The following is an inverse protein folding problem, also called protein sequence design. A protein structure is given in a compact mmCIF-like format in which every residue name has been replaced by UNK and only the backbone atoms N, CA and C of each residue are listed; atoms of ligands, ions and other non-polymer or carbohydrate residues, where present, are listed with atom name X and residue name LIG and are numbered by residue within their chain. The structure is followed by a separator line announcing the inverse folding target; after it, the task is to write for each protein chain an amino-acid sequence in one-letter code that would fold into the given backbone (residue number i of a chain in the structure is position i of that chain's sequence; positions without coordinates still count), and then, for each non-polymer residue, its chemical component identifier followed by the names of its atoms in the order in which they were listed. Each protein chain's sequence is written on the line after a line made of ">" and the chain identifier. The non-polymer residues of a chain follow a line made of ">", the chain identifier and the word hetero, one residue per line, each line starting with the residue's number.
data_IF_191562533056
#
_entry.id   IF_191562533056
#
_cell.length_a   1.000
_cell.length_b   1.000
_cell.length_c   1.000
_cell.angle_alpha   90.00
_cell.angle_beta   90.00
_cell.angle_gamma   90.00
#
_symmetry.space_group_name_H-M   'P 1'
#
loop_
_entity.id
_entity.type
_entity.pdbx_description
1 polymer ?
#
# COMPACT_ATOMS: atom_id res chain seq x y z
N UNK A 1 8.37 4.97 0.14
CA UNK A 1 7.24 3.62 0.13
C UNK A 1 6.40 4.46 -0.32
N UNK A 2 5.93 5.44 -0.31
CA UNK A 2 4.64 6.23 -1.07
C UNK A 2 4.05 6.80 -0.27
N UNK A 3 4.79 6.99 1.16
CA UNK A 3 3.92 7.76 2.37
C UNK A 3 4.88 8.97 2.47
N UNK A 4 4.44 10.02 1.91
CA UNK A 4 5.43 11.31 1.43
C UNK A 4 4.61 12.65 2.30
N UNK A 5 3.38 12.58 3.20
CA UNK A 5 2.99 13.19 3.53
C UNK A 5 3.00 13.48 5.08
N UNK A 6 3.14 14.72 5.67
CA UNK A 6 2.78 14.97 7.28
C UNK A 6 2.08 13.96 7.78
N UNK A 7 3.16 13.19 8.93
CA UNK A 7 2.58 12.20 9.24
C UNK A 7 1.50 12.68 10.67
N UNK A 8 0.09 12.65 10.88
CA UNK A 8 -0.29 13.62 12.01
C UNK A 8 0.01 12.34 13.38
N UNK A 9 -0.69 12.79 14.35
CA UNK A 9 0.21 11.80 15.76
C UNK A 9 -1.62 11.09 15.68
N UNK A 10 -1.21 9.66 15.72
CA UNK A 10 -2.21 8.61 16.23
C UNK A 10 -1.84 8.88 18.10
N UNK A 11 -3.21 8.18 18.44
CA UNK A 11 -3.57 7.71 19.87
C UNK A 11 -3.42 6.45 20.09
N UNK A 12 -2.34 5.94 20.26
CA UNK A 12 -2.48 4.57 21.28
C UNK A 12 -2.85 4.57 22.95
N UNK A 13 -3.77 4.04 23.35
CA UNK A 13 -3.95 4.03 24.95
C UNK A 13 -4.57 5.41 25.50
N UNK A 14 -4.62 6.08 24.68
CA UNK A 14 -4.94 7.44 25.22
C UNK A 14 -3.98 8.01 25.21
N UNK A 15 -2.73 7.83 24.77
CA UNK A 15 -1.23 8.52 24.90
C UNK A 15 -1.22 8.93 23.02
N UNK A 16 -1.25 10.55 22.75
CA UNK A 16 -0.79 10.98 21.25
C UNK A 16 0.53 10.64 20.90
N UNK A 17 0.75 9.86 19.93
CA UNK A 17 2.26 9.54 19.34
C UNK A 17 2.11 10.24 17.94
N UNK A 18 2.84 11.00 18.16
CA UNK A 18 2.98 11.84 16.74
C UNK A 18 3.99 11.55 15.62
N UNK A 19 3.83 11.59 14.31
CA UNK A 19 4.38 11.14 13.20
C UNK A 19 4.30 10.15 12.86
N UNK A 20 2.70 9.07 13.32
CA UNK A 20 3.02 7.66 12.95
C UNK A 20 1.80 7.68 12.43
N UNK A 21 0.78 8.25 11.83
CA UNK A 21 -0.29 7.86 10.71
C UNK A 21 0.47 7.84 9.34
N UNK A 22 0.12 6.46 8.69
CA UNK A 22 0.94 6.32 7.27
C UNK A 22 -0.13 5.98 6.57
N UNK A 23 -1.15 6.52 7.05
CA UNK A 23 -2.44 6.72 5.63
C UNK A 23 -1.88 7.17 4.63
N UNK A 24 -2.30 6.59 3.34
CA UNK A 24 -1.52 7.49 2.32
C UNK A 24 -2.41 8.86 1.37
N UNK A 25 -2.35 9.44 1.29
CA UNK A 25 -2.49 10.60 0.65
C UNK A 25 -2.55 11.12 -0.81
N UNK A 26 -3.21 11.69 -1.44
CA UNK A 26 -2.74 12.29 -3.30
C UNK A 26 -1.16 12.68 -3.28
N UNK A 27 -0.20 13.05 -1.78
CA UNK A 27 1.11 13.56 -2.24
C UNK A 27 2.25 12.27 -2.31
N UNK A 28 1.59 10.93 -1.72
CA UNK A 28 2.64 10.13 -2.21
C UNK A 28 3.35 9.77 -3.68
N UNK A 29 2.48 11.25 -4.70
CA UNK A 29 3.03 11.00 -5.98
C UNK A 29 4.84 11.75 -6.25
N UNK A 30 5.16 12.28 -4.90
CA UNK A 30 6.37 12.58 -4.87
C UNK A 30 7.31 11.75 -5.42
N UNK A 31 8.09 12.25 -6.44
CA UNK A 31 9.30 11.24 -7.30
C UNK A 31 9.49 10.44 -7.55
N UNK A 32 7.95 10.28 -8.58
CA UNK A 32 7.53 9.34 -9.19
C UNK A 32 7.98 9.47 -10.67
N UNK A 33 7.91 8.95 -11.66
CA UNK A 33 8.03 8.72 -13.73
C UNK A 33 6.35 9.19 -13.86
N UNK A 34 6.47 10.48 -14.32
CA UNK A 34 5.54 10.95 -14.66
C UNK A 34 5.04 10.85 -16.63
N UNK A 35 6.52 10.89 -17.37
CA UNK A 35 6.61 10.48 -18.32
C UNK A 35 7.65 10.13 -19.27
N UNK A 36 7.58 10.39 -20.53
CA UNK A 36 8.68 9.64 -21.24
C UNK A 36 9.23 10.81 -22.64
N UNK A 37 9.56 11.17 -22.79
CA UNK A 37 9.58 11.48 -24.19
C UNK A 37 10.95 11.26 -24.77
N UNK A 38 10.52 10.69 -26.04
CA UNK A 38 11.56 10.01 -27.15
C UNK A 38 11.92 10.99 -28.09
N UNK A 39 13.15 10.91 -28.54
CA UNK A 39 13.58 12.23 -29.56
C UNK A 39 12.96 12.40 -31.20
N UNK A 40 12.04 10.78 -31.33
CA UNK A 40 11.11 10.76 -32.54
C UNK A 40 9.90 10.94 -32.61
N UNK A 41 9.23 12.09 -31.50
CA UNK A 41 8.19 12.43 -31.25
C UNK A 41 7.17 11.83 -30.12
N UNK A 42 7.80 10.67 -29.76
CA UNK A 42 7.00 9.66 -29.45
C UNK A 42 6.60 10.06 -27.63
N UNK A 43 5.69 10.31 -27.14
CA UNK A 43 5.77 10.39 -25.39
C UNK A 43 4.31 9.20 -25.00
N UNK A 44 5.15 9.09 -23.86
CA UNK A 44 4.49 8.67 -22.62
C UNK A 44 4.15 9.13 -21.39
N UNK A 45 2.51 9.72 -21.36
CA UNK A 45 2.64 9.78 -19.81
C UNK A 45 1.81 9.12 -18.76
N UNK A 46 2.48 8.85 -17.41
CA UNK A 46 1.49 7.45 -16.95
C UNK A 46 0.86 8.48 -15.63
N UNK A 47 -0.41 8.12 -15.57
CA UNK A 47 -1.13 8.51 -14.44
C UNK A 47 -1.52 7.39 -13.49
N UNK A 48 -1.30 8.29 -12.21
CA UNK A 48 -1.10 6.98 -11.21
C UNK A 48 -2.40 7.24 -10.04
N UNK A 49 -2.71 6.33 -9.27
CA UNK A 49 -4.09 6.05 -8.43
C UNK A 49 -3.06 5.57 -6.58
N UNK A 50 -3.63 6.09 -5.71
CA UNK A 50 -3.27 5.15 -4.30
C UNK A 50 -3.88 3.65 -4.53
N UNK A 51 -2.90 3.08 -4.18
CA UNK A 51 -3.40 1.67 -3.96
C UNK A 51 -4.28 1.49 -2.65
N UNK A 52 -5.22 0.39 -3.35
CA UNK A 52 -6.40 0.08 -2.51
C UNK A 52 -6.61 -1.73 -1.77
N UNK A 53 -6.95 -1.48 -0.77
CA UNK A 53 -6.79 -2.95 -0.36
C UNK A 53 -8.20 -3.27 -0.16
N UNK A 54 -8.72 -4.56 -0.21
CA UNK A 54 -9.80 -5.11 0.38
C UNK A 54 -10.27 -4.95 2.17
N UNK A 55 -11.49 -4.43 3.04
CA UNK A 55 -11.49 -4.73 4.08
C UNK A 55 -12.78 -5.39 4.36
N UNK A 56 -12.82 -6.13 4.87
CA UNK A 56 -14.08 -7.07 4.99
C UNK A 56 -15.45 -6.06 6.00
N UNK A 57 -14.72 -5.74 6.94
CA UNK A 57 -15.77 -4.50 7.63
C UNK A 57 -15.72 -3.51 7.34
N UNK A 58 -15.16 -2.71 6.61
CA UNK A 58 -15.46 -1.31 6.30
C UNK A 58 -15.38 -0.54 4.60
N UNK A 59 -15.05 -1.79 3.73
CA UNK A 59 -15.14 -1.78 2.52
C UNK A 59 -13.64 -1.32 1.77
N UNK A 60 -13.55 -1.11 0.74
CA UNK A 60 -11.87 -0.91 0.26
C UNK A 60 -11.35 0.69 0.73
N UNK A 61 -10.47 0.34 1.57
CA UNK A 61 -9.84 1.19 1.73
C UNK A 61 -7.95 1.81 1.29
N UNK A 62 -7.41 2.97 1.32
CA UNK A 62 -6.40 3.29 0.58
C UNK A 62 -4.96 2.19 1.10
N UNK A 63 -4.41 2.03 0.74
CA UNK A 63 -2.80 1.38 1.04
C UNK A 63 -1.44 1.71 0.59
N UNK A 64 -0.28 1.78 0.96
CA UNK A 64 1.02 2.43 0.87
C UNK A 64 0.69 2.26 -0.54
N UNK A 65 1.71 3.28 -1.18
CA UNK A 65 2.14 3.18 -2.43
C UNK A 65 1.16 3.69 -4.04
N UNK A 66 1.28 3.61 -4.90
CA UNK A 66 0.61 4.14 -5.76
C UNK A 66 0.60 2.96 -7.21
N UNK A 67 -0.54 2.78 -7.71
CA UNK A 67 -0.49 1.82 -9.22
C UNK A 67 -0.72 3.14 -10.19
N UNK A 68 -0.70 2.42 -11.00
CA UNK A 68 -0.93 2.80 -12.91
C UNK A 68 -2.37 2.91 -12.71
N UNK A 69 -3.02 3.97 -13.11
CA UNK A 69 -4.32 4.02 -13.50
C UNK A 69 -4.44 4.04 -15.05
N UNK A 70 -3.96 4.92 -15.85
CA UNK A 70 -3.87 5.08 -16.90
C UNK A 70 -1.96 5.20 -17.69
N UNK A 71 -2.16 4.94 -18.98
CA UNK A 71 -1.06 5.28 -19.65
C UNK A 71 -1.66 5.93 -21.38
N UNK A 72 -1.57 6.89 -21.32
CA UNK A 72 -1.21 8.05 -22.67
C UNK A 72 0.04 7.84 -23.21
N UNK A 73 -0.33 7.16 -24.36
CA UNK A 73 0.22 7.41 -25.78
C UNK A 73 0.82 8.34 -26.55
N UNK A 74 1.68 9.17 -26.70
CA UNK A 74 0.74 10.19 -27.73
C UNK A 74 2.19 9.90 -29.21
N UNK A 75 1.54 10.20 -30.31
CA UNK A 75 2.12 9.26 -31.55
C UNK A 75 3.00 11.11 -32.13
N UNK A 76 4.10 10.97 -32.43
CA UNK A 76 4.60 12.03 -33.76
C UNK A 76 3.76 12.85 -34.38
N UNK A 77 2.84 12.27 -34.98
CA UNK A 77 1.11 12.84 -35.61
C UNK A 77 0.27 13.86 -35.37
N UNK A 78 0.64 13.66 -33.59
CA UNK A 78 -0.47 14.34 -32.87
C UNK A 78 -1.40 12.76 -32.39
N UNK A 79 -1.60 11.80 -33.07
CA UNK A 79 -2.03 10.89 -32.61
C UNK A 79 -2.18 10.39 -31.03
N UNK A 80 -3.08 10.58 -30.22
CA UNK A 80 -2.88 10.40 -28.66
C UNK A 80 -4.00 8.50 -28.17
N UNK A 81 -3.48 7.77 -28.00
CA UNK A 81 -3.78 6.45 -27.51
C UNK A 81 -4.01 6.26 -25.65
N UNK A 82 -5.09 5.21 -25.19
CA UNK A 82 -5.37 5.86 -24.04
C UNK A 82 -5.25 4.56 -23.55
N UNK A 83 -4.49 3.59 -22.24
CA UNK A 83 -4.33 2.72 -21.97
C UNK A 83 -5.19 2.36 -20.26
N UNK A 84 -6.17 1.95 -19.64
CA UNK A 84 -6.57 2.50 -18.70
C UNK A 84 -6.59 0.61 -17.94
N UNK A 85 -6.48 0.90 -16.42
CA UNK A 85 -5.99 -0.01 -15.89
C UNK A 85 -7.50 -0.13 -14.84
N UNK A 86 -7.59 -1.00 -14.45
CA UNK A 86 -8.61 -1.48 -13.08
C UNK A 86 -8.12 -2.65 -12.26
N UNK A 87 -8.54 -2.26 -10.98
CA UNK A 87 -8.06 -3.66 -10.47
C UNK A 87 -8.83 -3.75 -9.04
N UNK A 88 -10.45 -4.29 -9.86
CA UNK A 88 -11.24 -4.73 -9.14
C UNK A 88 -11.59 -6.04 -9.42
N UNK A 89 -12.51 -6.47 -8.33
CA UNK A 89 -13.34 -8.37 -8.46
C UNK A 89 -14.27 -7.99 -9.63
N UNK A 90 -14.78 -9.02 -9.44
CA UNK A 90 -16.44 -8.87 -10.35
C UNK A 90 -17.71 -7.87 -9.64
N UNK A 91 -17.69 -8.27 -8.04
CA UNK A 91 -18.30 -7.40 -7.02
C UNK A 91 -17.97 -5.85 -7.24
N UNK A 92 -16.84 -5.62 -7.70
CA UNK A 92 -16.38 -3.92 -7.56
C UNK A 92 -15.49 -4.19 -6.51
N UNK A 93 -15.04 -4.84 -5.86
CA UNK A 93 -14.36 -4.58 -4.44
C UNK A 93 -12.84 -4.55 -5.15
N UNK A 94 -11.82 -3.52 -4.47
CA UNK A 94 -10.52 -4.35 -4.59
C UNK A 94 -10.21 -5.78 -4.90
N UNK A 95 -9.30 -5.81 -5.63
CA UNK A 95 -8.72 -7.19 -6.05
C UNK A 95 -7.34 -6.88 -5.34
N UNK A 96 -7.02 -5.50 -4.39
CA UNK A 96 -5.48 -5.72 -4.02
C UNK A 96 -5.64 -6.11 -2.37
N UNK A 97 -4.43 -7.05 -2.33
CA UNK A 97 -4.17 -7.58 -1.34
C UNK A 97 -2.86 -7.50 -0.46
N UNK A 98 -2.86 -7.03 0.69
CA UNK A 98 -1.31 -6.48 1.47
C UNK A 98 -0.81 -8.09 1.52
N UNK A 99 0.87 -7.72 2.10
CA UNK A 99 1.60 -8.51 2.64
C UNK A 99 1.05 -8.86 3.94
N UNK A 100 0.96 -7.74 4.56
CA UNK A 100 1.14 -7.15 5.70
C UNK A 100 0.40 -5.86 5.98
N UNK A 101 -1.10 -5.54 6.50
CA UNK A 101 -1.98 -4.68 6.07
C UNK A 101 -2.09 -3.73 7.99
N UNK A 102 -1.21 -4.16 8.71
CA UNK A 102 -0.82 -3.47 10.22
C UNK A 102 0.47 -3.34 9.87
N UNK A 103 0.56 -1.83 10.19
CA UNK A 103 2.29 -1.77 10.26
C UNK A 103 2.22 -1.89 12.16
N UNK A 104 2.97 -2.28 12.21
CA UNK A 104 3.47 -1.93 14.06
C UNK A 104 4.74 -1.28 14.33
N UNK A 105 4.52 -0.10 14.78
CA UNK A 105 5.77 1.10 15.28
C UNK A 105 5.98 1.09 16.51
N UNK A 106 5.34 0.44 17.46
CA UNK A 106 5.38 0.53 18.89
C UNK A 106 4.97 -0.46 19.51
N UNK A 107 6.21 -0.94 20.81
CA UNK A 107 5.43 -1.51 21.39
C UNK A 107 5.01 -0.95 22.89
N UNK A 108 3.51 -2.08 23.44
CA UNK A 108 3.42 -1.14 24.88
C UNK A 108 3.40 -2.17 25.72
N UNK A 109 3.93 -2.06 26.82
CA UNK A 109 4.27 -2.96 28.07
C UNK A 109 3.27 -2.64 29.22
N UNK A 110 2.09 -3.22 29.51
CA UNK A 110 1.00 -3.05 30.52
C UNK A 110 1.41 -2.99 32.16
N UNK A 111 3.07 -3.43 32.28
CA UNK A 111 3.17 -3.36 33.72
C UNK A 111 4.68 -3.33 33.87
N UNK A 112 4.64 -1.45 34.33
CA UNK A 112 5.59 -0.74 35.35
C UNK A 112 5.73 -1.48 36.63
N UNK A 113 6.68 -1.07 37.25
CA UNK A 113 6.47 -1.56 38.49
C UNK A 113 5.75 -0.90 39.55
N UNK A 114 5.08 -0.14 39.15
CA UNK A 114 3.94 0.85 39.73
C UNK A 114 2.53 0.79 39.00
N UNK A 115 2.34 0.36 37.68
CA UNK A 115 0.91 -0.76 37.48
C UNK A 115 1.25 0.84 35.77
N UNK A 116 2.35 1.70 35.90
CA UNK A 116 2.47 2.21 34.50
C UNK A 116 2.12 1.56 33.30
N UNK A 117 1.77 2.09 32.11
CA UNK A 117 1.92 1.76 30.86
C UNK A 117 3.01 2.62 30.21
N UNK A 118 4.27 1.75 29.66
CA UNK A 118 5.22 1.62 28.86
C UNK A 118 4.35 2.09 27.36
N UNK A 119 5.05 2.94 26.27
CA UNK A 119 5.23 2.58 25.01
C UNK A 119 6.31 3.12 24.65
N UNK A 120 7.15 1.92 23.86
CA UNK A 120 8.39 2.37 23.03
C UNK A 120 7.74 2.42 21.86
N UNK A 121 8.13 3.49 20.81
CA UNK A 121 8.22 3.90 19.67
C UNK A 121 9.34 3.58 18.98
N UNK A 122 9.20 3.18 17.73
CA UNK A 122 10.13 3.09 16.90
C UNK A 122 10.49 3.72 15.39
N UNK A 123 11.58 3.91 15.04
CA UNK A 123 11.83 4.69 13.71
C UNK A 123 11.31 3.80 12.87
N UNK A 124 11.49 3.05 12.28
CA UNK A 124 11.09 1.15 11.77
C UNK A 124 10.00 0.58 11.90
N UNK A 125 9.06 -0.13 10.98
CA UNK A 125 7.95 -1.16 11.37
C UNK A 125 9.11 -2.27 11.85
N UNK A 126 7.97 -2.42 13.19
CA UNK A 126 8.34 -4.06 13.91
C UNK A 126 8.78 -5.52 12.52
N UNK A 127 7.12 -5.37 12.33
CA UNK A 127 6.71 -6.52 11.68
C UNK A 127 7.30 -6.28 9.84
N UNK A 128 7.45 -7.82 9.28
CA UNK A 128 7.74 -7.35 7.95
C UNK A 128 6.89 -6.92 7.34
N UNK A 129 7.46 -5.79 6.54
CA UNK A 129 6.22 -5.43 5.29
C UNK A 129 5.88 -5.95 4.03
N UNK A 130 7.00 -6.67 3.67
CA UNK A 130 7.07 -7.36 2.25
C UNK A 130 7.55 -8.61 2.15
N UNK A 131 6.90 -9.51 1.21
CA UNK A 131 7.12 -11.01 0.94
C UNK A 131 8.64 -11.07 0.35
N UNK A 132 8.77 -12.07 -0.06
CA UNK A 132 10.22 -12.81 -0.32
C UNK A 132 10.95 -11.88 -1.74
N UNK A 133 9.57 -11.86 -2.35
CA UNK A 133 10.00 -10.86 -3.86
C UNK A 133 10.06 -9.43 -3.72
N UNK A 134 9.91 -8.81 -2.27
CA UNK A 134 10.14 -7.03 -2.20
C UNK A 134 9.00 -6.70 -2.13
N UNK A 135 7.74 -7.34 -2.41
CA UNK A 135 6.56 -6.72 -2.78
C UNK A 135 5.70 -6.28 -1.65
N UNK A 136 5.01 -5.63 -1.14
CA UNK A 136 4.04 -4.84 -0.16
C UNK A 136 2.97 -5.67 -0.35
N UNK A 137 2.20 -5.52 -1.68
CA UNK A 137 0.84 -5.73 -2.10
C UNK A 137 1.19 -6.00 -3.50
N UNK A 138 0.09 -7.24 -3.71
CA UNK A 138 -0.58 -7.29 -5.11
C UNK A 138 -1.82 -7.42 -5.24
N UNK A 139 -2.29 -7.75 -6.54
CA UNK A 139 -3.55 -7.71 -7.09
C UNK A 139 -3.83 -9.04 -8.02
N UNK A 140 -4.99 -9.61 -7.10
CA UNK A 140 -5.35 -10.91 -7.78
C UNK A 140 -6.13 -11.11 -9.38
N UNK A 141 -6.44 -9.60 -9.75
CA UNK A 141 -7.11 -9.63 -10.37
C UNK A 141 -6.61 -7.91 -11.45
N UNK A 142 -6.53 -7.87 -12.32
CA UNK A 142 -6.48 -6.64 -13.38
C UNK A 142 -7.02 -6.43 -14.88
N UNK A 143 -7.91 -5.52 -14.90
CA UNK A 143 -8.52 -5.37 -16.08
C UNK A 143 -7.78 -4.32 -16.82
N UNK A 144 -7.01 -4.59 -17.94
CA UNK A 144 -6.39 -3.42 -19.39
C UNK A 144 -7.42 -2.88 -20.06
N UNK A 145 -7.77 -2.02 -20.25
CA UNK A 145 -8.69 -1.41 -21.43
C UNK A 145 -7.48 -0.57 -22.19
N UNK A 146 -8.58 -0.97 -24.00
CA UNK A 146 -7.23 -0.78 -24.73
C UNK A 146 -8.39 0.11 -25.61
N UNK A 147 -7.28 1.34 -26.13
CA UNK A 147 -8.18 2.32 -27.10
C UNK A 147 -9.09 1.60 -28.02
N UNK A 148 -9.30 0.62 -28.24
CA UNK A 148 -10.24 0.13 -29.24
C UNK A 148 -11.45 -0.39 -28.80
N UNK A 149 -11.91 -0.18 -27.15
CA UNK A 149 -12.35 -0.85 -26.03
C UNK A 149 -12.46 -1.68 -25.93
N UNK A 150 -11.83 -3.16 -27.04
CA UNK A 150 -11.43 -4.57 -26.17
C UNK A 150 -10.32 -3.75 -24.48
N UNK A 151 -10.82 -4.90 -24.10
CA UNK A 151 -10.22 -5.34 -22.43
C UNK A 151 -9.23 -7.06 -22.19
N UNK A 152 -8.57 -6.42 -21.70
CA UNK A 152 -7.64 -8.20 -21.32
C UNK A 152 -7.90 -8.13 -19.43
N UNK A 153 -8.20 -9.58 -19.04
CA UNK A 153 -8.36 -9.29 -17.81
C UNK A 153 -6.93 -10.25 -17.34
N UNK A 154 -6.32 -10.17 -16.58
CA UNK A 154 -5.39 -10.83 -15.69
C UNK A 154 -5.44 -11.36 -14.69
N UNK A 155 -5.87 -12.31 -14.60
CA UNK A 155 -5.66 -13.03 -13.23
C UNK A 155 -4.54 -13.81 -12.54
N UNK A 156 -4.65 -13.65 -11.39
CA UNK A 156 -3.21 -13.95 -10.28
C UNK A 156 -3.38 -14.81 -9.41
N UNK A 157 -2.55 -15.68 -9.34
CA UNK A 157 -2.74 -16.82 -8.31
C UNK A 157 -2.77 -16.00 -6.90
N UNK A 158 -3.80 -16.17 -5.89
CA UNK A 158 -2.98 -15.23 -4.79
C UNK A 158 -1.69 -15.88 -3.81
N UNK A 159 -0.48 -15.58 -4.43
CA UNK A 159 0.48 -16.35 -3.65
C UNK A 159 1.31 -15.18 -2.59
N UNK A 160 0.36 -14.87 -2.22
CA UNK A 160 0.15 -14.00 -0.48
C UNK A 160 -1.02 -14.87 0.18
N UNK A 161 -0.84 -16.23 0.50
CA UNK A 161 -1.53 -17.16 1.75
C UNK A 161 -0.91 -16.36 2.73
N UNK A 162 -1.55 -15.76 3.85
CA UNK A 162 -1.69 -15.13 5.39
C UNK A 162 -0.55 -15.89 5.64
N UNK A 163 0.84 -15.74 5.73
CA UNK A 163 1.90 -16.14 6.32
C UNK A 163 1.97 -15.34 7.37
N UNK A 164 0.50 -14.49 7.97
CA UNK A 164 0.72 -14.16 9.35
C UNK A 164 0.03 -15.18 9.98
N UNK A 165 0.13 -16.23 10.74
CA UNK A 165 -0.31 -16.63 12.40
C UNK A 165 -0.55 -16.12 13.13
N UNK A 166 -1.40 -15.11 13.43
CA UNK A 166 -1.38 -13.99 14.81
C UNK A 166 0.13 -14.75 15.41
N UNK A 167 1.31 -14.18 14.85
CA UNK A 167 2.27 -13.75 16.19
C UNK A 167 1.56 -12.89 17.28
N UNK A 168 1.22 -13.40 18.14
CA UNK A 168 0.71 -13.41 19.33
C UNK A 168 2.70 -13.23 20.21
N UNK A 169 3.17 -12.39 20.11
CA UNK A 169 4.25 -12.00 20.75
C UNK A 169 4.24 -12.17 22.36
N UNK A 170 4.19 -13.19 22.87
CA UNK A 170 3.71 -13.66 24.01
C UNK A 170 5.53 -12.46 24.90
N UNK A 171 5.70 -11.62 25.32
CA UNK A 171 6.96 -11.20 25.79
C UNK A 171 7.36 -12.38 27.07
N UNK A 172 8.09 -12.79 26.27
CA UNK A 172 8.78 -13.76 27.69
C UNK A 172 9.51 -12.99 28.84
N UNK A 173 8.98 -12.28 29.88
CA UNK A 173 9.56 -11.80 31.16
C UNK A 173 10.43 -12.89 31.44
N UNK A 174 11.77 -12.63 31.49
CA UNK A 174 12.77 -13.34 32.10
C UNK A 174 12.25 -13.62 33.37
N UNK A 175 11.98 -14.49 34.15
CA UNK A 175 11.70 -14.28 35.85
C UNK A 175 13.50 -13.64 36.34
N UNK A 176 13.36 -12.54 36.64
CA UNK A 176 14.08 -12.09 37.71
C UNK A 176 14.08 -12.76 39.07
N UNK A 177 15.71 -13.86 39.10
CA UNK A 177 15.59 -14.31 40.49
C UNK A 177 16.71 -13.70 41.52
#
# INVERSE_FOLDING_TARGET
>A
YGYHDYMPAIEIDGIAVPGHDRTPTANARGNILSGIETGNGFSFTYNYELNSIADAANGDRPFGGLRIASITQLIGNGEQTVRRFEYTLPDGRSSGKAFQDKFRYYDSYPNGPQGEKRILVYSRCINNLYDFGGNHMSYSRVTEYMPNGSYTVYCYDEGIDNLDPEWEYYPTTPALT
#
